data_IF_767164717676
#
_entry.id   IF_767164717676
#
_cell.length_a   1.000
_cell.length_b   1.000
_cell.length_c   1.000
_cell.angle_alpha   90.00
_cell.angle_beta   90.00
_cell.angle_gamma   90.00
#
_symmetry.space_group_name_H-M   'P 1'
#
loop_
_entity.id
_entity.type
_entity.pdbx_description
1 polymer ?
#
# COMPACT_ATOMS: atom_id res chain seq x y z
N UNK A 1 2.00 -17.57 -0.37
CA UNK A 1 0.06 -17.95 -0.25
C UNK A 1 -1.28 -16.82 -0.75
N UNK A 2 -2.88 -17.86 -0.57
CA UNK A 2 -3.22 -16.31 -0.62
C UNK A 2 -3.35 -15.25 -0.58
N UNK A 3 -2.93 -15.52 1.03
CA UNK A 3 -3.00 -13.74 1.40
C UNK A 3 -1.90 -12.96 1.20
N UNK A 4 -0.61 -13.55 0.64
CA UNK A 4 0.17 -12.91 -0.57
C UNK A 4 -0.41 -11.70 -1.44
N UNK A 5 -1.49 -13.16 -2.40
CA UNK A 5 -1.62 -12.32 -3.53
C UNK A 5 -3.10 -11.12 -2.95
N UNK A 6 -3.96 -11.98 -1.90
CA UNK A 6 -4.54 -10.56 -1.49
C UNK A 6 -3.77 -9.12 -1.33
N UNK A 7 -2.71 -9.23 -0.17
CA UNK A 7 -1.70 -8.34 0.12
C UNK A 7 -1.23 -7.55 -1.15
N UNK A 8 -0.71 -8.61 -2.45
CA UNK A 8 -0.40 -7.60 -3.68
C UNK A 8 -1.44 -7.13 -3.88
N UNK A 9 -2.61 -7.21 -4.26
CA UNK A 9 -3.27 -6.82 -4.59
C UNK A 9 -3.95 -5.39 -3.98
N UNK A 10 -3.80 -5.44 -2.61
CA UNK A 10 -4.70 -4.66 -2.30
C UNK A 10 -3.41 -3.57 -2.07
N UNK A 11 -2.40 -3.64 -1.73
CA UNK A 11 -1.08 -2.45 -1.83
C UNK A 11 -1.11 -1.91 -3.48
N UNK A 12 -1.42 -2.65 -4.72
CA UNK A 12 -1.87 -2.31 -5.84
C UNK A 12 -2.38 -1.64 -6.26
N UNK A 13 -3.42 -1.77 -6.03
CA UNK A 13 -4.95 -1.49 -5.17
C UNK A 13 -4.96 0.14 -4.72
N UNK A 14 -4.03 0.03 -3.76
CA UNK A 14 -3.80 1.28 -2.91
C UNK A 14 -2.93 2.55 -3.90
N UNK A 15 -1.87 1.52 -4.35
CA UNK A 15 -1.58 2.68 -5.69
C UNK A 15 -2.03 3.25 -6.95
N UNK A 16 -2.93 2.49 -7.56
CA UNK A 16 -3.55 2.86 -8.44
C UNK A 16 -4.50 4.09 -7.96
N UNK A 17 -4.83 4.24 -6.16
CA UNK A 17 -6.46 5.03 -6.01
C UNK A 17 -5.55 6.28 -5.74
N UNK A 18 -3.71 6.36 -5.22
CA UNK A 18 -2.64 7.34 -4.46
C UNK A 18 -2.55 8.17 -6.22
N UNK A 19 -2.48 7.60 -7.50
CA UNK A 19 -2.27 7.85 -8.87
C UNK A 19 -3.22 8.30 -8.92
N UNK A 20 -4.09 8.40 -8.87
CA UNK A 20 -5.87 8.50 -9.09
C UNK A 20 -5.83 10.32 -8.49
N UNK A 21 -5.90 10.05 -7.16
CA UNK A 21 -6.09 11.64 -6.22
C UNK A 21 -4.65 12.51 -6.38
N UNK A 22 -3.77 12.09 -7.21
CA UNK A 22 -2.43 12.87 -7.23
C UNK A 22 -1.25 12.87 -5.60
N UNK A 23 -1.91 11.50 -4.89
CA UNK A 23 -0.65 11.40 -4.10
C UNK A 23 0.57 10.76 -4.46
N UNK A 24 1.48 11.22 -3.52
CA UNK A 24 3.06 10.73 -3.92
C UNK A 24 2.96 9.15 -3.50
N UNK A 25 3.29 8.81 -4.64
CA UNK A 25 3.52 7.00 -4.72
C UNK A 25 4.60 6.63 -4.18
N UNK A 26 5.60 7.56 -4.69
CA UNK A 26 7.44 7.36 -4.30
C UNK A 26 7.50 7.72 -2.74
N UNK A 27 6.72 8.31 -2.29
CA UNK A 27 6.70 8.70 -0.47
C UNK A 27 6.49 7.62 0.71
N UNK A 28 4.95 6.78 -0.12
CA UNK A 28 4.53 5.45 -0.08
C UNK A 28 5.36 4.66 0.47
N UNK A 29 6.11 4.31 -1.49
CA UNK A 29 7.14 3.01 -1.25
C UNK A 29 8.30 3.05 -0.28
N UNK A 30 8.63 4.63 -0.08
CA UNK A 30 9.74 4.35 0.85
C UNK A 30 9.28 4.79 2.08
N UNK A 31 8.30 4.78 2.37
CA UNK A 31 8.08 4.68 3.79
C UNK A 31 7.69 2.96 4.02
N UNK A 32 6.86 2.10 3.50
CA UNK A 32 6.61 1.07 3.03
C UNK A 32 7.92 -0.30 3.54
N UNK A 33 8.84 0.37 2.21
CA UNK A 33 10.29 -0.48 2.67
C UNK A 33 10.88 0.40 3.99
N UNK A 34 11.09 1.45 4.31
CA UNK A 34 11.80 1.72 5.33
C UNK A 34 11.23 1.80 6.82
N UNK A 35 9.83 0.52 7.02
CA UNK A 35 8.95 0.70 8.02
C UNK A 35 9.74 -0.09 8.69
N UNK A 36 10.43 -1.16 8.70
CA UNK A 36 10.73 -2.46 9.76
C UNK A 36 12.25 -1.20 10.21
N UNK A 37 13.22 -1.53 9.42
CA UNK A 37 14.18 -0.71 9.69
C UNK A 37 13.83 0.58 10.59
N UNK A 38 12.93 1.40 10.25
CA UNK A 38 12.76 2.60 11.69
C UNK A 38 11.93 1.99 12.82
N UNK A 39 11.25 0.87 12.46
CA UNK A 39 10.69 0.68 13.89
C UNK A 39 11.58 0.10 14.33
N UNK A 40 12.81 -1.07 13.65
CA UNK A 40 13.49 -1.74 14.90
C UNK A 40 14.49 -0.37 15.37
N UNK A 41 15.00 0.46 14.38
CA UNK A 41 15.69 1.34 15.51
C UNK A 41 15.16 2.76 16.56
N UNK A 42 13.92 2.77 16.17
CA UNK A 42 12.91 3.72 17.47
C UNK A 42 12.56 2.64 18.02
N UNK A 43 12.65 1.45 18.24
CA UNK A 43 12.50 0.70 19.53
C UNK A 43 14.23 0.45 20.01
N UNK A 44 14.91 -0.15 19.58
CA UNK A 44 16.47 0.01 20.28
C UNK A 44 16.76 1.27 21.11
N UNK A 45 16.24 2.35 20.47
CA UNK A 45 16.48 4.10 21.00
C UNK A 45 15.90 3.86 22.04
N UNK A 46 14.57 4.06 21.90
CA UNK A 46 13.57 3.31 23.18
C UNK A 46 14.00 2.47 24.05
N UNK A 47 14.52 1.45 24.09
CA UNK A 47 15.32 0.76 24.66
C UNK A 47 16.30 1.43 25.24
N UNK A 48 17.06 2.10 24.62
CA UNK A 48 18.65 2.59 25.53
C UNK A 48 18.37 3.58 26.45
N UNK A 49 17.14 4.67 25.96
CA UNK A 49 16.97 5.38 26.46
C UNK A 49 15.73 4.99 27.82
N UNK A 50 14.87 4.40 28.17
CA UNK A 50 14.28 4.12 29.21
C UNK A 50 15.41 2.82 30.25
N UNK A 51 16.30 2.42 29.54
CA UNK A 51 17.42 1.75 30.72
C UNK A 51 18.66 2.96 31.14
N UNK A 52 18.80 4.28 30.75
CA UNK A 52 19.45 5.25 31.19
C UNK A 52 18.99 5.86 32.21
N UNK A 53 17.58 6.34 32.00
CA UNK A 53 16.37 7.00 32.83
C UNK A 53 16.44 6.08 34.27
N UNK A 54 16.42 4.64 33.92
CA UNK A 54 16.26 3.95 35.54
C UNK A 54 17.49 3.91 35.94
N UNK A 55 18.64 4.37 35.72
CA UNK A 55 19.81 4.14 36.30
C UNK A 55 20.12 5.37 37.05
N UNK A 56 19.49 6.88 36.60
CA UNK A 56 19.10 8.07 37.05
C UNK A 56 19.00 8.96 35.92
N UNK A 57 17.52 10.14 36.91
CA UNK A 57 17.39 11.18 35.92
C UNK A 57 18.54 12.30 35.15
N UNK A 58 19.60 12.35 35.72
CA UNK A 58 20.89 12.83 35.26
C UNK A 58 21.11 12.25 33.88
N UNK A 59 21.48 10.76 34.39
CA UNK A 59 21.99 10.16 33.25
C UNK A 59 21.33 9.81 31.86
N UNK A 60 19.68 9.87 31.97
CA UNK A 60 19.03 10.31 31.20
C UNK A 60 18.78 11.30 30.32
N UNK A 61 19.27 12.11 31.48
CA UNK A 61 19.41 14.15 30.86
C UNK A 61 20.44 13.94 30.00
N UNK A 62 21.63 13.58 30.21
CA UNK A 62 23.25 13.30 29.83
C UNK A 62 23.03 12.72 28.52
N UNK A 63 22.44 11.93 28.55
CA UNK A 63 22.09 11.05 27.08
C UNK A 63 21.05 11.69 26.10
N UNK A 64 20.42 12.73 26.05
CA UNK A 64 18.83 13.16 25.42
C UNK A 64 20.53 14.07 25.05
N UNK A 65 21.28 15.47 25.63
CA UNK A 65 21.88 16.22 25.51
C UNK A 65 23.56 16.03 25.09
N UNK A 66 23.29 14.50 24.57
CA UNK A 66 24.66 14.07 24.03
C UNK A 66 24.85 14.36 22.42
N UNK A 67 26.64 14.92 22.42
CA UNK A 67 25.95 15.81 21.29
C UNK A 67 25.39 15.27 19.94
N UNK A 68 25.83 13.69 19.80
CA UNK A 68 25.09 12.91 18.80
C UNK A 68 23.83 13.36 18.97
N UNK A 69 22.86 13.28 19.66
CA UNK A 69 21.50 13.15 19.33
C UNK A 69 21.25 14.61 19.00
N UNK A 70 21.59 15.03 19.40
CA UNK A 70 21.71 16.81 19.21
C UNK A 70 21.92 17.06 17.90
N UNK A 71 23.33 16.87 17.28
CA UNK A 71 23.58 16.79 16.38
C UNK A 71 22.44 16.09 15.20
N UNK A 72 22.21 15.04 15.60
CA UNK A 72 20.53 14.30 14.43
C UNK A 72 19.51 15.00 14.88
N UNK A 73 19.16 15.77 15.83
CA UNK A 73 18.03 16.55 15.79
C UNK A 73 18.24 17.89 15.15
N UNK A 74 19.64 18.55 15.22
CA UNK A 74 19.54 19.51 13.99
C UNK A 74 19.58 19.24 12.49
N UNK A 75 19.95 18.06 12.25
CA UNK A 75 20.16 17.45 10.83
C UNK A 75 18.19 17.60 10.42
N UNK A 76 17.59 17.09 11.58
CA UNK A 76 16.11 16.45 11.11
C UNK A 76 15.43 17.59 11.28
N UNK A 77 15.83 18.47 11.79
CA UNK A 77 14.64 19.62 11.51
C UNK A 77 15.26 20.64 10.56
N UNK A 78 16.49 20.69 10.33
CA UNK A 78 16.78 21.20 8.56
C UNK A 78 16.26 20.58 7.60
N UNK A 79 16.86 18.71 7.88
CA UNK A 79 15.79 18.30 6.61
C UNK A 79 14.28 18.35 6.20
N UNK A 80 13.44 18.71 7.12
CA UNK A 80 12.35 18.99 7.50
C UNK A 80 12.00 20.40 7.10
N UNK A 81 12.40 21.14 7.48
CA UNK A 81 12.17 22.67 6.52
C UNK A 81 12.62 22.36 5.41
N UNK A 82 13.66 21.98 4.70
CA UNK A 82 14.65 21.63 3.56
C UNK A 82 12.85 21.06 2.42
N UNK A 83 12.99 19.86 2.72
CA UNK A 83 11.60 18.75 2.01
C UNK A 83 10.22 19.73 2.40
N UNK A 84 10.05 20.76 3.40
CA UNK A 84 8.67 21.44 3.02
C UNK A 84 8.92 22.32 2.06
N UNK A 85 10.07 22.86 2.03
CA UNK A 85 9.85 24.01 1.17
C UNK A 85 9.65 23.60 -0.44
N UNK A 86 10.95 22.61 -0.88
CA UNK A 86 10.98 22.08 -1.87
C UNK A 86 9.88 20.78 -2.27
N UNK A 87 9.15 20.87 -1.41
CA UNK A 87 7.92 19.86 -1.81
C UNK A 87 6.44 20.42 -3.10
N UNK A 88 7.27 21.76 -3.44
CA UNK A 88 6.12 22.49 -4.26
C UNK A 88 6.70 21.69 -5.51
N UNK A 89 7.83 21.29 -5.36
CA UNK A 89 8.84 21.17 -6.95
C UNK A 89 8.60 19.49 -7.06
N UNK A 90 7.86 18.58 -6.18
CA UNK A 90 7.88 17.17 -5.82
C UNK A 90 6.32 16.82 -6.57
N UNK A 91 5.22 17.54 -6.30
CA UNK A 91 3.89 17.27 -7.10
C UNK A 91 4.38 16.78 -8.41
N UNK A 92 3.70 15.72 -9.05
CA UNK A 92 4.03 14.65 -9.69
C UNK A 92 3.24 15.28 -11.34
N UNK A 93 3.59 15.11 -12.17
CA UNK A 93 2.77 15.76 -13.65
C UNK A 93 1.98 16.33 -13.84
N UNK A 94 1.67 17.75 -14.27
CA UNK A 94 1.10 18.24 -15.27
C UNK A 94 -0.17 19.56 -14.15
N UNK A 95 -1.03 20.21 -15.08
CA UNK A 95 -2.10 20.79 -14.56
C UNK A 95 -3.26 19.86 -14.67
N UNK A 96 -3.13 19.19 -13.27
CA UNK A 96 -4.32 18.44 -13.22
C UNK A 96 -5.83 18.70 -13.02
N UNK A 97 -6.51 18.74 -13.96
CA UNK A 97 -7.85 19.98 -13.68
C UNK A 97 -8.65 18.79 -12.31
N UNK A 98 -9.10 20.07 -11.78
CA UNK A 98 -9.68 19.86 -10.10
C UNK A 98 -11.18 18.37 -10.71
N UNK A 99 -11.49 17.81 -10.42
CA UNK A 99 -12.26 16.81 -9.80
C UNK A 99 -13.44 17.22 -9.12
N UNK A 100 -14.30 16.28 -8.84
CA UNK A 100 -15.21 16.42 -8.03
C UNK A 100 -15.15 15.84 -6.71
N UNK A 101 -15.30 16.68 -5.38
CA UNK A 101 -14.65 16.65 -3.85
C UNK A 101 -15.21 15.25 -3.66
N UNK A 102 -15.89 14.43 -3.82
CA UNK A 102 -16.44 12.94 -3.05
C UNK A 102 -15.30 12.25 -3.21
N UNK A 103 -15.04 11.70 -4.24
CA UNK A 103 -14.15 10.49 -4.67
C UNK A 103 -12.54 10.30 -4.04
N UNK A 104 -12.35 11.91 -4.09
CA UNK A 104 -10.84 12.30 -3.14
C UNK A 104 -11.13 12.56 -1.42
N UNK A 105 -12.39 12.92 -0.60
CA UNK A 105 -13.19 13.00 0.02
C UNK A 105 -13.30 11.31 1.02
N UNK A 106 -13.81 10.77 0.10
CA UNK A 106 -14.19 9.28 0.22
C UNK A 106 -12.49 8.17 0.61
N UNK A 107 -11.46 8.87 -0.23
CA UNK A 107 -10.16 8.16 -0.35
C UNK A 107 -9.76 8.40 1.08
N UNK A 108 -9.73 9.74 1.46
CA UNK A 108 -9.65 10.28 2.88
C UNK A 108 -9.74 9.58 3.86
N UNK A 109 -11.06 9.72 3.89
CA UNK A 109 -11.76 9.31 4.93
C UNK A 109 -11.81 7.97 4.80
N UNK A 110 -11.34 7.06 3.96
CA UNK A 110 -10.76 5.07 3.88
C UNK A 110 -9.84 5.36 4.93
N UNK A 111 -8.74 6.09 4.61
CA UNK A 111 -7.34 5.78 4.98
C UNK A 111 -7.31 6.75 6.50
N UNK A 112 -8.23 7.67 6.86
CA UNK A 112 -8.23 8.31 8.18
C UNK A 112 -9.06 6.72 8.58
N UNK A 113 -10.03 6.36 8.56
CA UNK A 113 -10.43 5.01 9.39
C UNK A 113 -9.17 4.21 9.44
N UNK A 114 -8.68 3.36 8.66
CA UNK A 114 -7.38 2.56 8.77
C UNK A 114 -6.39 3.04 9.44
N UNK A 115 -6.05 4.60 9.77
CA UNK A 115 -5.28 5.16 10.94
C UNK A 115 -5.45 4.56 11.89
N UNK A 116 -6.87 5.16 12.23
CA UNK A 116 -7.47 5.45 13.75
C UNK A 116 -7.52 3.87 14.07
N UNK A 117 -7.85 2.68 13.19
CA UNK A 117 -7.80 1.52 13.46
C UNK A 117 -6.41 0.53 13.81
N UNK A 118 -5.61 0.88 12.69
CA UNK A 118 -3.96 1.00 13.21
C UNK A 118 -3.73 2.14 14.55
N UNK A 119 -4.01 2.68 14.84
CA UNK A 119 -3.96 3.51 16.38
C UNK A 119 -4.12 2.90 17.42
N UNK A 120 -5.94 2.40 17.22
CA UNK A 120 -6.76 1.44 18.68
C UNK A 120 -5.10 0.36 18.57
N UNK A 121 -5.28 -0.70 17.07
CA UNK A 121 -4.68 -1.78 17.75
C UNK A 121 -3.13 -1.38 18.14
N UNK A 122 -2.34 -0.36 17.91
CA UNK A 122 -1.29 -0.34 18.71
C UNK A 122 -1.35 0.04 19.94
N UNK A 123 -2.19 0.52 20.51
CA UNK A 123 -2.51 0.91 21.61
C UNK A 123 -3.17 0.15 22.17
N UNK A 124 -3.93 -1.40 21.94
CA UNK A 124 -4.07 -2.22 22.61
C UNK A 124 -2.95 -3.36 22.73
N UNK A 125 -1.58 -2.91 22.65
CA UNK A 125 -0.48 -4.00 22.99
C UNK A 125 -0.13 -3.76 24.46
N UNK A 126 -0.27 -5.09 25.45
CA UNK A 126 -0.06 -4.70 26.64
C UNK A 126 1.39 -4.33 26.84
N UNK A 127 1.19 -4.03 28.26
CA UNK A 127 2.10 -2.78 28.73
C UNK A 127 3.78 -3.98 29.13
N UNK A 128 3.93 -5.31 28.70
CA UNK A 128 5.28 -6.14 29.02
C UNK A 128 5.68 -6.30 27.68
N UNK A 129 4.80 -5.45 26.52
CA UNK A 129 5.82 -5.31 25.36
C UNK A 129 5.45 -3.81 24.79
N UNK A 130 6.10 -3.04 25.67
CA UNK A 130 5.31 -1.80 25.50
C UNK A 130 6.27 -0.95 24.57
N UNK A 131 7.68 -1.68 24.24
CA UNK A 131 8.30 -1.25 22.89
C UNK A 131 7.43 -1.51 21.30
N UNK A 132 7.28 -2.02 21.42
CA UNK A 132 5.90 -2.37 20.31
C UNK A 132 5.05 -1.59 19.70
N UNK A 133 4.58 -0.68 20.77
CA UNK A 133 3.32 -0.16 20.65
C UNK A 133 3.95 1.73 20.20
N UNK A 134 5.24 2.21 20.15
CA UNK A 134 6.08 3.58 20.25
C UNK A 134 5.97 3.87 19.42
N UNK A 135 6.58 2.84 18.16
CA UNK A 135 6.77 3.36 16.54
C UNK A 135 5.54 3.13 16.01
N UNK A 136 4.63 2.51 16.18
CA UNK A 136 2.91 2.71 15.06
C UNK A 136 2.24 3.42 15.34
N UNK A 137 2.31 3.84 16.98
CA UNK A 137 1.02 4.98 17.70
C UNK A 137 1.94 6.11 17.08
N UNK A 138 3.06 6.61 17.35
CA UNK A 138 3.88 7.92 16.76
C UNK A 138 3.31 8.21 15.25
N UNK A 139 3.81 6.96 14.60
CA UNK A 139 3.48 7.19 13.06
C UNK A 139 1.40 7.37 12.54
N UNK A 140 0.99 6.29 13.38
CA UNK A 140 -0.37 6.54 13.40
C UNK A 140 -0.54 8.13 13.78
N UNK A 141 -0.19 8.77 14.73
CA UNK A 141 -0.64 9.83 15.39
C UNK A 141 -0.09 11.51 14.72
N UNK A 142 1.16 11.12 14.25
CA UNK A 142 1.31 12.32 12.99
C UNK A 142 0.48 11.84 11.53
N UNK A 143 0.48 10.80 10.92
CA UNK A 143 -0.89 10.58 10.05
C UNK A 143 -2.36 10.82 10.20
N UNK A 144 -2.83 10.66 11.37
CA UNK A 144 -3.91 11.48 11.79
C UNK A 144 -3.79 12.68 11.71
N UNK A 145 -2.95 13.72 12.12
CA UNK A 145 -2.72 15.10 12.58
C UNK A 145 -2.87 15.76 10.73
N UNK A 146 -1.88 14.82 9.86
CA UNK A 146 -2.12 15.19 8.94
C UNK A 146 -3.34 14.81 7.66
N UNK A 147 -4.21 13.78 8.34
CA UNK A 147 -5.69 13.62 7.81
C UNK A 147 -6.60 14.32 8.07
N UNK A 148 -6.25 15.02 9.68
CA UNK A 148 -7.47 16.12 10.22
C UNK A 148 -6.86 17.34 9.65
N UNK A 149 -5.69 17.50 9.33
CA UNK A 149 -5.37 18.89 8.40
C UNK A 149 -5.85 18.92 7.25
N UNK A 150 -5.68 17.73 6.01
CA UNK A 150 -6.16 17.38 5.30
C UNK A 150 -8.15 17.46 4.46
N UNK A 151 -8.36 16.99 5.48
CA UNK A 151 -9.99 16.87 5.46
C UNK A 151 -10.63 18.27 6.38
N UNK A 152 -9.77 18.86 7.10
CA UNK A 152 -10.16 20.65 7.14
C UNK A 152 -9.95 21.19 5.58
N UNK A 153 -8.80 21.03 5.20
CA UNK A 153 -8.64 21.70 3.68
C UNK A 153 -9.76 21.35 3.06
N UNK A 154 -10.25 19.81 2.91
CA UNK A 154 -10.83 19.53 1.90
C UNK A 154 -12.55 19.83 2.14
N UNK A 155 -12.60 20.57 3.46
CA UNK A 155 -14.13 21.05 4.31
C UNK A 155 -13.93 22.55 3.53
N UNK A 156 -13.08 23.52 3.67
CA UNK A 156 -12.85 24.77 3.47
C UNK A 156 -12.23 25.51 1.98
N UNK A 157 -11.78 24.36 1.27
CA UNK A 157 -11.41 24.81 0.07
C UNK A 157 -12.57 24.47 -1.14
N UNK A 158 -12.60 25.35 -1.69
CA UNK A 158 -12.74 25.30 -3.08
C UNK A 158 -12.80 24.66 -4.29
N UNK A 159 -13.74 23.61 -4.80
CA UNK A 159 -13.99 21.99 -5.57
C UNK A 159 -12.37 22.58 -6.69
N UNK A 160 -12.03 23.75 -7.56
CA UNK A 160 -11.47 24.09 -8.13
C UNK A 160 -9.89 23.55 -7.55
N UNK A 161 -9.69 23.45 -6.10
CA UNK A 161 -8.37 23.24 -5.29
C UNK A 161 -7.26 21.85 -6.21
N UNK A 162 -6.21 22.11 -6.30
CA UNK A 162 -5.34 20.32 -6.79
C UNK A 162 -5.80 19.40 -5.75
N UNK A 163 -6.02 19.78 -4.80
CA UNK A 163 -6.64 18.51 -3.36
C UNK A 163 -8.07 17.83 -3.64
N UNK A 164 -8.56 18.13 -4.56
CA UNK A 164 -9.68 17.48 -5.34
C UNK A 164 -8.66 16.52 -6.67
N UNK A 165 -8.09 16.54 -7.26
CA UNK A 165 -7.61 15.75 -8.31
C UNK A 165 -7.82 14.70 -8.66
N UNK A 166 -8.70 14.26 -9.84
CA UNK A 166 -8.89 12.92 -10.03
C UNK A 166 -8.84 12.76 -11.95
N UNK A 167 -7.57 11.50 -11.82
CA UNK A 167 -7.11 11.52 -13.01
C UNK A 167 -8.39 10.91 -13.96
N UNK A 168 -9.01 9.86 -13.32
CA UNK A 168 -10.37 9.28 -13.61
C UNK A 168 -10.78 9.95 -14.44
N UNK A 169 -11.32 11.07 -14.25
CA UNK A 169 -12.22 11.71 -14.68
C UNK A 169 -11.68 12.91 -16.08
N UNK A 170 -10.20 13.26 -15.74
CA UNK A 170 -9.60 13.65 -16.83
C UNK A 170 -9.08 12.92 -18.06
N UNK A 171 -8.54 11.38 -17.45
CA UNK A 171 -8.58 10.51 -19.00
C UNK A 171 -9.63 9.89 -19.03
N UNK A 172 -10.53 10.26 -19.10
CA UNK A 172 -11.72 9.45 -18.92
C UNK A 172 -12.39 9.32 -20.67
N UNK A 173 -12.13 10.22 -21.82
CA UNK A 173 -12.16 10.43 -22.95
C UNK A 173 -11.16 9.66 -23.55
N UNK A 174 -10.12 9.58 -23.18
CA UNK A 174 -8.80 9.16 -23.45
C UNK A 174 -8.82 7.40 -23.47
N UNK A 175 -9.09 7.08 -22.42
CA UNK A 175 -9.17 5.53 -21.97
C UNK A 175 -10.50 5.01 -22.59
N UNK A 176 -10.06 3.61 -22.88
CA UNK A 176 -10.62 3.13 -24.10
C UNK A 176 -11.40 1.85 -22.87
N UNK A 177 -10.52 1.60 -21.72
CA UNK A 177 -11.59 0.75 -20.92
C UNK A 177 -11.42 1.29 -19.36
N UNK A 178 -12.33 1.89 -18.72
CA UNK A 178 -12.56 2.53 -17.32
C UNK A 178 -11.87 2.03 -16.00
N UNK A 179 -11.37 1.91 -14.86
CA UNK A 179 -10.45 2.03 -13.95
C UNK A 179 -11.34 0.59 -13.10
N UNK A 180 -12.55 0.77 -13.21
CA UNK A 180 -13.56 0.25 -11.98
C UNK A 180 -13.87 -1.53 -13.10
N UNK A 181 -14.01 -1.72 -13.91
CA UNK A 181 -13.98 -2.80 -15.22
C UNK A 181 -13.06 -3.22 -15.39
N UNK A 182 -11.70 -2.37 -15.06
CA UNK A 182 -10.62 -3.41 -14.93
C UNK A 182 -10.10 -3.96 -13.81
N UNK A 183 -10.24 -3.31 -12.58
CA UNK A 183 -10.48 -3.62 -11.03
C UNK A 183 -10.73 -5.17 -10.95
N UNK A 184 -12.05 -5.05 -11.12
CA UNK A 184 -12.86 -5.88 -11.64
C UNK A 184 -12.25 -7.43 -11.68
N UNK A 185 -11.90 -7.21 -12.99
CA UNK A 185 -11.08 -8.46 -13.94
C UNK A 185 -10.10 -8.94 -12.41
N UNK A 186 -9.37 -7.83 -12.15
CA UNK A 186 -7.74 -8.75 -11.03
C UNK A 186 -8.77 -9.11 -9.92
N UNK A 187 -9.64 -8.05 -8.99
CA UNK A 187 -10.76 -9.11 -8.16
C UNK A 187 -11.35 -9.95 -8.55
N UNK A 188 -11.93 -10.33 -9.60
CA UNK A 188 -12.37 -11.96 -10.33
C UNK A 188 -10.99 -12.88 -10.13
N UNK A 189 -10.47 -12.51 -10.72
CA UNK A 189 -9.10 -13.72 -10.53
C UNK A 189 -8.61 -14.00 -9.22
N UNK A 190 -8.54 -12.72 -8.08
CA UNK A 190 -8.16 -13.20 -7.05
C UNK A 190 -9.20 -14.03 -6.24
N UNK A 191 -10.55 -13.67 -6.63
CA UNK A 191 -11.76 -14.51 -6.00
C UNK A 191 -11.68 -16.29 -6.43
N UNK A 192 -11.55 -16.11 -7.82
CA UNK A 192 -11.68 -17.32 -8.54
C UNK A 192 -10.16 -18.39 -8.29
N UNK A 193 -8.96 -17.50 -7.84
CA UNK A 193 -7.99 -18.31 -7.41
C UNK A 193 -8.38 -18.90 -5.63
N UNK A 194 -8.95 -18.07 -5.41
CA UNK A 194 -9.38 -18.75 -4.08
C UNK A 194 -10.53 -19.46 -3.73
N UNK A 195 -11.03 -20.02 -5.18
CA UNK A 195 -12.21 -20.66 -5.03
C UNK A 195 -11.45 -22.14 -5.86
N UNK A 196 -10.90 -22.27 -6.85
CA UNK A 196 -10.64 -23.36 -7.55
C UNK A 196 -9.00 -23.24 -8.08
N UNK A 197 -8.39 -22.67 -7.33
CA UNK A 197 -6.65 -22.74 -7.34
C UNK A 197 -6.09 -21.61 -8.05
N UNK A 198 -5.14 -21.79 -8.32
CA UNK A 198 -4.40 -20.38 -9.26
C UNK A 198 -4.68 -20.91 -10.62
N UNK A 199 -3.50 -21.81 -10.58
CA UNK A 199 -3.74 -22.44 -12.70
C UNK A 199 -5.13 -22.50 -12.88
N UNK A 200 -6.10 -23.14 -12.27
CA UNK A 200 -7.43 -23.25 -13.66
C UNK A 200 -7.96 -21.67 -13.50
N UNK A 201 -7.94 -20.63 -12.31
CA UNK A 201 -7.97 -19.50 -12.06
C UNK A 201 -7.27 -18.52 -13.01
N UNK A 202 -5.96 -18.94 -13.38
CA UNK A 202 -5.34 -18.25 -14.59
C UNK A 202 -5.84 -18.42 -15.89
N UNK A 203 -6.09 -19.79 -16.02
CA UNK A 203 -6.51 -20.48 -17.16
C UNK A 203 -7.87 -19.67 -17.70
N UNK A 204 -8.79 -19.72 -17.02
CA UNK A 204 -10.17 -19.06 -17.30
C UNK A 204 -9.93 -17.63 -17.32
N UNK A 205 -8.86 -16.99 -16.69
CA UNK A 205 -8.77 -15.17 -16.56
C UNK A 205 -7.96 -14.99 -17.93
N UNK A 206 -6.87 -15.78 -18.42
CA UNK A 206 -6.53 -15.06 -19.65
C UNK A 206 -7.19 -15.85 -21.02
N UNK A 207 -8.14 -16.71 -20.97
CA UNK A 207 -8.93 -16.96 -21.94
C UNK A 207 -9.93 -16.15 -21.98
N UNK A 208 -10.80 -15.45 -20.80
CA UNK A 208 -11.61 -15.08 -21.48
C UNK A 208 -11.22 -12.99 -21.44
N UNK A 209 -10.31 -12.53 -20.53
CA UNK A 209 -9.61 -11.11 -20.93
C UNK A 209 -9.24 -11.67 -22.39
N UNK A 210 -8.82 -12.10 -23.14
CA UNK A 210 -8.64 -11.95 -24.29
C UNK A 210 -9.35 -12.05 -25.96
N UNK A 211 -10.75 -12.94 -24.98
CA UNK A 211 -12.12 -13.07 -26.05
C UNK A 211 -12.41 -11.54 -25.87
N UNK A 212 -12.68 -11.25 -24.19
CA UNK A 212 -13.43 -9.72 -24.23
C UNK A 212 -13.17 -8.83 -24.02
N UNK A 213 -11.85 -8.65 -23.68
CA UNK A 213 -10.90 -7.92 -24.05
C UNK A 213 -10.25 -7.09 -24.87
N UNK A 214 -9.50 -8.08 -25.43
CA UNK A 214 -8.70 -8.09 -26.47
C UNK A 214 -9.09 -8.45 -27.81
N UNK A 215 -10.36 -8.64 -27.96
CA UNK A 215 -11.58 -8.99 -28.90
C UNK A 215 -10.77 -9.98 -30.44
N UNK A 216 -10.00 -10.96 -29.15
CA UNK A 216 -9.25 -12.14 -30.04
C UNK A 216 -10.05 -13.14 -30.44
N UNK A 217 -9.72 -13.99 -31.90
CA UNK A 217 -10.13 -15.12 -31.78
C UNK A 217 -10.11 -16.13 -30.71
N UNK A 218 -10.99 -17.32 -30.57
CA UNK A 218 -10.75 -17.84 -29.45
C UNK A 218 -9.59 -19.09 -29.93
N UNK A 219 -8.67 -19.06 -31.01
CA UNK A 219 -8.02 -19.98 -31.38
C UNK A 219 -6.92 -19.48 -30.88
N UNK A 220 -6.65 -17.84 -30.89
CA UNK A 220 -5.97 -17.40 -30.20
C UNK A 220 -5.39 -17.36 -29.19
N UNK A 221 -6.55 -17.25 -28.22
CA UNK A 221 -6.65 -16.91 -27.13
C UNK A 221 -6.55 -18.18 -26.56
N UNK A 222 -7.02 -19.18 -27.09
CA UNK A 222 -6.60 -20.47 -26.67
C UNK A 222 -4.65 -20.79 -26.59
N UNK A 223 -4.17 -20.59 -27.69
CA UNK A 223 -2.86 -21.10 -27.93
C UNK A 223 -2.35 -19.69 -26.98
N UNK A 224 -2.38 -18.34 -26.60
CA UNK A 224 -2.02 -17.71 -25.71
C UNK A 224 -2.05 -18.08 -24.18
N UNK A 225 -3.27 -18.58 -23.73
CA UNK A 225 -3.63 -18.95 -22.37
C UNK A 225 -2.72 -20.48 -22.20
N UNK A 226 -2.73 -20.93 -23.70
CA UNK A 226 -2.14 -22.77 -23.23
C UNK A 226 -0.53 -22.37 -22.81
N UNK A 227 0.04 -21.04 -24.11
CA UNK A 227 1.57 -20.80 -23.38
C UNK A 227 1.75 -20.31 -22.12
N UNK A 228 1.12 -19.28 -21.65
CA UNK A 228 1.12 -18.77 -20.55
C UNK A 228 1.46 -19.50 -19.52
N UNK A 229 0.30 -20.38 -19.16
CA UNK A 229 0.40 -21.31 -18.51
C UNK A 229 1.51 -22.16 -18.46
N UNK A 230 1.69 -23.04 -19.76
CA UNK A 230 3.14 -23.32 -19.76
C UNK A 230 4.29 -23.36 -18.96
N UNK A 231 4.33 -21.89 -19.36
CA UNK A 231 5.33 -20.86 -18.64
C UNK A 231 5.82 -20.46 -17.49
N UNK A 232 4.29 -20.47 -16.90
CA UNK A 232 4.03 -20.03 -14.94
C UNK A 232 4.51 -21.16 -14.47
N UNK A 233 3.77 -22.51 -15.21
CA UNK A 233 4.34 -23.93 -14.53
C UNK A 233 5.82 -23.80 -14.49
N UNK A 234 6.38 -24.40 -15.92
CA UNK A 234 7.94 -23.77 -15.89
C UNK A 234 8.78 -23.52 -15.25
N UNK A 235 8.29 -21.62 -15.29
CA UNK A 235 9.04 -21.13 -13.95
C UNK A 235 8.70 -21.82 -12.81
N UNK A 236 7.71 -22.13 -12.10
CA UNK A 236 7.68 -22.81 -10.88
C UNK A 236 8.24 -23.87 -10.77
N UNK A 237 8.39 -24.92 -11.44
CA UNK A 237 9.16 -25.99 -11.41
C UNK A 237 10.51 -25.29 -11.01
N UNK A 238 11.21 -24.40 -11.99
CA UNK A 238 12.12 -24.19 -11.70
C UNK A 238 12.81 -23.31 -9.97
N UNK A 239 11.76 -22.69 -9.78
CA UNK A 239 12.08 -22.35 -8.42
C UNK A 239 11.42 -23.02 -7.60
N UNK A 240 11.38 -24.03 -7.61
CA UNK A 240 10.84 -25.58 -6.79
C UNK A 240 9.44 -24.42 -5.61
N UNK A 241 8.59 -23.65 -6.29
CA UNK A 241 7.34 -23.24 -5.47
C UNK A 241 5.87 -23.71 -6.08
N UNK A 242 5.12 -24.12 -5.07
CA UNK A 242 3.97 -24.54 -5.36
C UNK A 242 2.89 -23.43 -5.78
N UNK A 243 1.96 -23.59 -6.30
CA UNK A 243 0.53 -22.54 -6.31
C UNK A 243 -0.34 -22.29 -5.33
N UNK A 244 -0.66 -21.20 -5.03
CA UNK A 244 -1.74 -21.48 -4.11
C UNK A 244 -2.89 -21.82 -4.45
N UNK A 245 -3.28 -23.23 -3.51
CA UNK A 245 -4.04 -24.15 -3.49
C UNK A 245 -5.49 -23.15 -3.14
N UNK A 246 -6.62 -23.34 -3.42
CA UNK A 246 -8.18 -23.29 -3.67
C UNK A 246 -9.03 -23.69 -3.05
N UNK A 247 -10.12 -23.43 -2.46
CA UNK A 247 -11.46 -24.53 -1.56
C UNK A 247 -11.45 -25.53 -2.31
N UNK A 248 -11.51 -25.64 -3.79
CA UNK A 248 -11.42 -26.80 -4.21
C UNK A 248 -10.29 -28.30 -4.24
N UNK A 249 -8.92 -27.61 -3.80
CA UNK A 249 -8.01 -29.05 -3.56
C UNK A 249 -7.75 -28.98 -1.95
N UNK A 250 -9.11 -28.54 -1.34
CA UNK A 250 -9.22 -28.94 0.03
C UNK A 250 -9.99 -29.55 0.14
N UNK A 251 -11.13 -30.39 -0.74
CA UNK A 251 -12.13 -31.53 -1.49
C UNK A 251 -11.46 -32.72 -2.30
N UNK A 252 -10.43 -32.49 -2.78
CA UNK A 252 -10.14 -33.09 -3.81
C UNK A 252 -8.51 -32.62 -3.99
N UNK A 253 -8.06 -34.18 -4.05
CA UNK A 253 -6.15 -34.13 -4.07
C UNK A 253 -6.04 -34.37 -5.62
N UNK A 254 -5.54 -33.18 -6.61
CA UNK A 254 -5.48 -32.94 -7.82
C UNK A 254 -3.87 -32.95 -7.57
N UNK A 255 -3.05 -33.38 -9.15
CA UNK A 255 -1.86 -33.56 -9.13
C UNK A 255 -1.37 -32.37 -9.86
N UNK A 256 -0.34 -32.32 -8.87
CA UNK A 256 0.90 -31.09 -9.79
C UNK A 256 0.69 -30.87 -11.61
N UNK A 257 0.30 -29.52 -11.75
CA UNK A 257 0.21 -28.07 -10.99
C UNK A 257 -0.77 -27.43 -10.21
N UNK A 258 -2.44 -28.45 -10.24
CA UNK A 258 -3.33 -28.24 -9.98
C UNK A 258 -3.90 -28.23 -8.23
N UNK A 259 -2.85 -28.62 -7.56
CA UNK A 259 -2.64 -29.15 -6.24
C UNK A 259 -2.53 -28.05 -5.38
#
# INVERSE_FOLDING_TARGET
DLMDLVALFAIGFLGIMMRRFDWSRPAFLIGFVLSDPAETYANQAVQIASSRFRKGFSEGIDYIFSPIVIILIIITLLSVVIGLRQAKNIMAEGDVQSGSKRAPMIFLLVVLAYIIVAFVNASLIPDFSSADRVFPRFVASIGLIGCVILLIQMMTQPETHPLFSDREKQEAEDNVHGLWPTLGWFAGLLILTALVGFIIALAVFLFAFMIVRAGKSPGFAALYTVAGIAFICFMASLLNRNFPPGVLQSYVDLPWPLT
#
